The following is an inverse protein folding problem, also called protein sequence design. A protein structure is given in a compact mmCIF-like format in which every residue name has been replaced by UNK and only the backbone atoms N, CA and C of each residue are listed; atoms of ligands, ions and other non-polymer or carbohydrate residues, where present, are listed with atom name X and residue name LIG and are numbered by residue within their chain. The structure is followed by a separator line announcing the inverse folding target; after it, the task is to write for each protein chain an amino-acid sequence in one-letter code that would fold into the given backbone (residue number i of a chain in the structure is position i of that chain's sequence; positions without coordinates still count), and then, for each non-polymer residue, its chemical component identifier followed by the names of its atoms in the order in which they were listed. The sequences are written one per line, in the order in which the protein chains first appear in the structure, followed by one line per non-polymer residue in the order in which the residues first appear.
data_IF_673082208519
#
_entry.id   IF_673082208519
#
_cell.length_a   1.000
_cell.length_b   1.000
_cell.length_c   1.000
_cell.angle_alpha   90.00
_cell.angle_beta   90.00
_cell.angle_gamma   90.00
#
_symmetry.space_group_name_H-M   'P 1'
#
loop_
_entity.id
_entity.type
_entity.pdbx_description
1 polymer ?
#
# COMPACT_ATOMS: atom_id res chain seq x y z
N UNK A 1 11.12 -33.93 30.17
CA UNK A 1 11.81 -34.04 29.15
C UNK A 1 11.17 -33.39 28.53
N UNK A 2 12.30 -31.99 28.27
CA UNK A 2 11.96 -30.68 27.65
C UNK A 2 12.40 -30.72 26.31
N UNK A 3 11.38 -31.16 25.03
CA UNK A 3 12.30 -30.60 23.78
C UNK A 3 12.51 -29.11 23.35
N UNK A 4 13.71 -29.05 22.86
CA UNK A 4 14.08 -27.24 22.77
C UNK A 4 13.24 -26.87 21.38
N UNK A 5 12.45 -25.77 21.53
CA UNK A 5 11.96 -25.21 20.45
C UNK A 5 13.16 -24.74 19.40
N UNK A 6 12.62 -25.15 17.90
CA UNK A 6 13.17 -24.77 17.06
C UNK A 6 12.71 -23.87 16.55
N UNK A 7 14.38 -23.29 16.62
CA UNK A 7 14.67 -21.90 15.99
C UNK A 7 14.01 -21.62 14.26
N UNK A 8 13.28 -20.85 14.00
CA UNK A 8 12.74 -20.25 12.49
C UNK A 8 14.30 -19.42 12.18
N UNK A 9 14.89 -19.66 11.00
CA UNK A 9 15.88 -18.65 10.73
C UNK A 9 15.05 -17.44 10.39
N UNK A 10 15.78 -16.13 11.13
CA UNK A 10 15.41 -15.02 10.71
C UNK A 10 15.77 -14.90 9.27
N UNK A 11 14.98 -14.59 8.43
CA UNK A 11 15.46 -14.11 6.74
C UNK A 11 15.62 -12.29 7.43
N UNK A 12 17.11 -11.92 7.61
CA UNK A 12 17.12 -10.37 6.98
C UNK A 12 17.30 -10.43 5.89
N UNK A 13 16.73 -9.53 5.15
CA UNK A 13 16.85 -9.31 3.85
C UNK A 13 17.99 -8.15 4.08
N UNK A 14 19.17 -8.58 3.82
CA UNK A 14 19.92 -7.46 3.13
C UNK A 14 19.86 -6.10 2.61
N UNK A 15 19.04 -5.04 3.56
CA UNK A 15 18.68 -4.18 2.68
C UNK A 15 20.12 -3.30 1.83
N UNK A 16 20.55 -3.56 1.13
CA UNK A 16 21.83 -2.70 0.65
C UNK A 16 21.75 -1.48 0.60
N UNK A 17 22.31 -1.04 1.52
CA UNK A 17 22.61 0.24 2.24
C UNK A 17 23.63 1.03 1.22
N UNK A 18 22.69 1.68 0.21
CA UNK A 18 23.76 2.47 -1.08
C UNK A 18 23.85 3.53 0.29
N UNK A 19 25.19 4.18 -0.10
CA UNK A 19 25.60 5.01 1.01
C UNK A 19 25.01 6.69 0.69
N UNK A 20 24.58 7.86 1.44
CA UNK A 20 24.28 9.12 1.21
C UNK A 20 25.10 9.51 -0.30
N UNK A 21 24.17 9.93 -1.01
CA UNK A 21 24.78 10.41 -2.04
C UNK A 21 26.02 11.15 -2.51
N UNK A 22 27.43 10.84 -2.49
CA UNK A 22 28.51 11.72 -2.18
C UNK A 22 28.58 12.83 -3.51
N UNK A 23 27.98 13.41 -3.20
CA UNK A 23 28.55 14.71 -3.83
C UNK A 23 29.94 14.77 -4.34
N UNK A 24 30.02 14.53 -5.80
CA UNK A 24 31.43 14.98 -6.61
C UNK A 24 31.98 16.29 -6.57
N UNK A 25 33.36 16.01 -5.90
CA UNK A 25 33.86 17.84 -5.84
C UNK A 25 33.58 18.46 -6.92
N UNK A 26 33.34 19.37 -7.24
CA UNK A 26 33.00 20.47 -8.27
C UNK A 26 31.80 20.72 -9.13
N UNK A 27 30.49 20.19 -8.67
CA UNK A 27 29.73 20.80 -9.12
C UNK A 27 28.72 21.29 -8.10
N UNK A 28 28.60 22.85 -8.96
CA UNK A 28 27.62 23.84 -8.55
C UNK A 28 26.33 23.13 -7.39
N UNK A 29 26.37 24.18 -6.31
CA UNK A 29 25.29 23.73 -5.16
C UNK A 29 24.18 23.96 -6.13
N UNK A 30 23.57 23.19 -6.88
CA UNK A 30 21.71 23.63 -7.11
C UNK A 30 20.69 23.01 -5.99
N UNK A 31 20.81 23.88 -5.00
CA UNK A 31 19.99 24.17 -4.01
C UNK A 31 18.61 23.13 -4.31
N UNK A 32 18.94 21.69 -4.58
CA UNK A 32 17.44 21.04 -4.95
C UNK A 32 16.59 20.61 -3.36
N UNK A 33 15.41 21.54 -3.77
CA UNK A 33 14.97 21.69 -2.25
C UNK A 33 14.07 20.11 -2.34
N UNK A 34 13.90 18.92 -3.77
CA UNK A 34 13.48 17.83 -3.74
C UNK A 34 14.83 16.91 -3.79
N UNK A 35 15.00 15.90 -3.12
CA UNK A 35 15.46 14.72 -3.64
C UNK A 35 14.78 13.34 -3.57
N UNK A 36 13.60 13.17 -3.06
CA UNK A 36 12.85 12.34 -3.29
C UNK A 36 11.65 12.29 -3.39
N UNK A 37 11.09 11.33 -4.17
CA UNK A 37 9.41 11.00 -4.67
C UNK A 37 8.92 9.85 -3.85
N UNK A 38 7.74 9.95 -3.40
CA UNK A 38 6.97 8.80 -3.04
C UNK A 38 5.73 8.90 -3.22
N UNK A 39 5.26 7.80 -3.60
CA UNK A 39 4.00 6.86 -4.34
C UNK A 39 3.16 6.47 -4.07
N UNK A 40 1.78 6.79 -3.96
CA UNK A 40 1.10 5.89 -3.85
C UNK A 40 0.97 5.00 -4.09
N UNK A 41 0.05 3.60 -4.49
CA UNK A 41 -0.19 2.55 -4.83
C UNK A 41 -1.07 2.44 -5.93
N UNK A 42 -2.75 2.33 -4.98
CA UNK A 42 -3.68 2.21 -5.60
C UNK A 42 -3.99 3.42 -6.45
N UNK A 43 -4.77 3.03 -7.98
CA UNK A 43 -5.13 4.16 -8.69
C UNK A 43 -3.83 5.32 -9.00
N UNK A 44 -2.39 4.84 -8.77
CA UNK A 44 -1.37 6.01 -8.90
C UNK A 44 -0.74 5.41 -9.30
N UNK A 45 -0.09 3.62 -9.21
CA UNK A 45 0.68 2.63 -9.48
C UNK A 45 0.12 1.82 -10.54
N UNK A 46 -0.78 1.25 -9.80
CA UNK A 46 -1.98 0.17 -10.67
C UNK A 46 -3.20 0.37 -10.16
N UNK A 47 -3.96 -0.19 -11.22
CA UNK A 47 -5.38 0.12 -11.16
C UNK A 47 -6.44 -0.72 -9.98
N UNK A 48 -7.06 -0.15 -9.22
CA UNK A 48 -7.49 -0.46 -8.03
C UNK A 48 -8.78 -1.46 -8.34
N UNK A 49 -9.38 -3.01 -8.30
CA UNK A 49 -10.49 -3.55 -8.63
C UNK A 49 -9.90 -3.76 -10.13
N UNK A 50 -9.22 -3.46 -10.93
CA UNK A 50 -8.83 -3.72 -12.60
C UNK A 50 -8.84 -5.69 -12.65
N UNK A 51 -8.57 -6.17 -11.56
CA UNK A 51 -8.39 -7.76 -11.35
C UNK A 51 -9.91 -8.37 -11.21
N UNK A 52 -11.00 -7.87 -10.57
CA UNK A 52 -11.90 -7.98 -10.76
C UNK A 52 -12.73 -8.55 -12.41
N UNK A 53 -12.56 -7.46 -13.44
CA UNK A 53 -13.14 -8.02 -14.64
C UNK A 53 -12.17 -9.45 -14.92
N UNK A 54 -11.06 -10.00 -14.39
CA UNK A 54 -10.20 -11.22 -14.34
C UNK A 54 -10.80 -12.09 -14.01
N UNK A 55 -10.84 -11.87 -12.78
CA UNK A 55 -11.99 -12.62 -11.72
C UNK A 55 -13.12 -13.52 -11.90
N UNK A 56 -13.92 -12.18 -12.90
CA UNK A 56 -15.10 -12.67 -13.26
C UNK A 56 -14.65 -13.52 -14.82
N UNK A 57 -13.98 -13.46 -15.26
CA UNK A 57 -13.78 -14.04 -16.71
C UNK A 57 -13.03 -15.53 -16.25
N UNK A 58 -12.64 -15.94 -14.87
CA UNK A 58 -12.83 -17.13 -14.46
C UNK A 58 -13.36 -18.11 -14.06
N UNK A 59 -14.61 -17.25 -14.07
CA UNK A 59 -15.38 -17.79 -13.22
C UNK A 59 -15.83 -17.84 -11.68
N UNK A 60 -14.66 -16.68 -11.22
CA UNK A 60 -14.33 -16.97 -9.74
C UNK A 60 -14.97 -15.65 -9.21
N UNK A 61 -15.93 -15.81 -7.98
CA UNK A 61 -16.33 -14.72 -7.13
C UNK A 61 -15.89 -13.26 -7.22
N UNK A 62 -16.37 -12.26 -7.02
CA UNK A 62 -15.30 -10.61 -6.51
C UNK A 62 -15.12 -10.87 -5.22
N UNK A 63 -14.08 -10.27 -5.41
CA UNK A 63 -12.95 -10.24 -4.24
C UNK A 63 -13.61 -10.35 -2.51
N UNK A 64 -14.84 -9.39 -2.82
CA UNK A 64 -15.79 -8.91 -1.58
C UNK A 64 -16.30 -10.49 -1.35
N UNK A 65 -16.89 -10.67 -2.76
CA UNK A 65 -17.76 -12.07 -2.06
C UNK A 65 -16.93 -13.46 -1.92
N UNK A 66 -15.96 -12.77 -1.90
CA UNK A 66 -15.08 -14.51 -1.82
C UNK A 66 -14.57 -14.42 -0.56
N UNK A 67 -14.01 -13.19 0.22
CA UNK A 67 -13.51 -13.22 1.56
C UNK A 67 -14.69 -13.83 2.33
N UNK A 68 -16.18 -13.51 2.10
CA UNK A 68 -16.72 -13.39 3.45
C UNK A 68 -17.43 -15.33 3.13
N UNK A 69 -17.11 -15.69 1.51
CA UNK A 69 -17.13 -17.19 1.36
C UNK A 69 -16.00 -18.39 1.89
N UNK A 70 -14.82 -17.51 2.15
CA UNK A 70 -13.53 -18.24 2.61
C UNK A 70 -14.01 -18.42 4.16
N UNK A 71 -14.50 -17.23 4.80
CA UNK A 71 -14.91 -16.83 6.13
C UNK A 71 -15.95 -18.05 6.49
N UNK A 72 -16.62 -18.50 5.87
CA UNK A 72 -17.80 -19.21 5.99
C UNK A 72 -17.58 -20.45 5.90
N UNK A 73 -16.71 -21.11 4.49
CA UNK A 73 -16.16 -22.38 4.41
C UNK A 73 -15.27 -22.59 5.87
N UNK A 74 -14.48 -21.90 6.20
CA UNK A 74 -13.88 -22.10 7.45
C UNK A 74 -14.48 -22.97 8.55
N UNK A 75 -15.29 -21.53 9.40
CA UNK A 75 -16.02 -21.99 10.28
C UNK A 75 -17.31 -23.39 10.15
N UNK A 76 -17.87 -23.04 8.55
CA UNK A 76 -18.65 -24.46 8.59
C UNK A 76 -18.06 -25.67 8.59
N UNK A 77 -16.55 -26.01 8.21
CA UNK A 77 -15.88 -27.09 8.41
C UNK A 77 -15.64 -27.19 10.04
N UNK A 78 -15.82 -26.72 11.32
CA UNK A 78 -15.97 -27.16 12.52
C UNK A 78 -17.01 -26.98 12.67
N UNK A 79 -18.25 -26.71 12.22
CA UNK A 79 -19.72 -26.72 12.56
C UNK A 79 -20.68 -26.29 12.10
N UNK A 80 -21.74 -26.42 11.67
CA UNK A 80 -22.76 -25.88 10.95
C UNK A 80 -22.92 -24.06 11.27
N UNK A 81 -23.32 -23.95 10.47
CA UNK A 81 -23.22 -21.80 10.23
C UNK A 81 -24.31 -21.96 8.55
N UNK A 82 -24.82 -20.80 8.99
CA UNK A 82 -25.18 -19.92 7.81
C UNK A 82 -24.62 -19.31 6.93
N UNK A 83 -24.49 -19.17 5.82
CA UNK A 83 -23.23 -18.08 5.11
C UNK A 83 -23.97 -16.74 5.24
N UNK A 84 -25.37 -16.15 5.26
CA UNK A 84 -25.52 -15.48 5.36
C UNK A 84 -25.43 -14.48 7.20
N UNK A 85 -25.13 -15.11 8.34
CA UNK A 85 -24.70 -14.91 8.97
C UNK A 85 -23.68 -14.73 9.05
N UNK A 86 -22.83 -15.50 8.80
CA UNK A 86 -21.25 -15.36 8.64
C UNK A 86 -20.59 -13.98 7.70
N UNK A 87 -21.77 -13.72 6.68
CA UNK A 87 -21.97 -12.98 5.61
C UNK A 87 -22.17 -11.30 6.90
N UNK A 88 -22.79 -11.44 7.41
CA UNK A 88 -23.25 -10.05 8.08
C UNK A 88 -22.45 -9.78 9.24
N UNK A 89 -22.01 -11.05 9.66
CA UNK A 89 -20.71 -10.84 10.97
C UNK A 89 -19.30 -10.12 9.90
N UNK A 90 -19.13 -10.56 8.91
CA UNK A 90 -17.88 -10.24 8.19
C UNK A 90 -18.13 -8.85 7.82
N UNK A 91 -19.10 -8.12 7.36
CA UNK A 91 -19.82 -6.52 6.91
C UNK A 91 -19.34 -5.90 8.89
N UNK A 92 -19.88 -5.98 9.77
CA UNK A 92 -20.05 -5.00 10.79
C UNK A 92 -18.38 -5.06 11.10
N UNK A 93 -17.94 -6.21 11.07
CA UNK A 93 -16.32 -6.36 11.43
C UNK A 93 -15.93 -5.55 10.41
N UNK A 94 -15.80 -5.14 9.37
CA UNK A 94 -15.68 -4.50 8.48
C UNK A 94 -15.52 -3.25 8.26
N UNK A 95 -17.12 -2.65 8.46
CA UNK A 95 -17.74 -1.56 8.86
C UNK A 95 -17.50 -0.76 10.01
N UNK A 96 -16.81 -1.68 11.32
CA UNK A 96 -15.85 -1.58 12.43
C UNK A 96 -14.93 -0.72 12.00
N UNK A 97 -13.79 -1.70 11.50
CA UNK A 97 -12.66 -1.41 10.41
C UNK A 97 -13.01 0.21 9.92
N UNK A 98 -13.98 0.46 9.06
CA UNK A 98 -13.62 1.24 8.28
C UNK A 98 -14.22 2.72 9.28
N UNK A 99 -14.68 2.65 10.65
CA UNK A 99 -15.05 3.97 11.07
C UNK A 99 -13.53 3.98 11.61
N UNK A 100 -12.65 3.24 12.36
CA UNK A 100 -11.57 3.59 12.92
C UNK A 100 -10.18 3.70 11.97
N UNK A 101 -10.01 3.17 10.54
CA UNK A 101 -9.73 3.29 9.68
C UNK A 101 -10.06 5.22 9.21
N UNK A 102 -10.90 5.56 8.57
CA UNK A 102 -10.89 6.90 8.77
C UNK A 102 -11.04 7.80 9.98
N UNK A 103 -11.55 7.93 10.88
CA UNK A 103 -11.52 8.51 12.17
C UNK A 103 -10.68 9.20 12.41
N UNK A 104 -9.76 7.91 12.64
CA UNK A 104 -8.13 7.11 13.53
C UNK A 104 -7.34 7.33 12.76
N UNK A 105 -6.87 6.94 11.67
CA UNK A 105 -6.50 6.42 10.57
C UNK A 105 -5.26 5.53 11.19
N UNK A 106 -6.00 4.55 11.86
CA UNK A 106 -5.20 2.90 12.29
C UNK A 106 -5.63 1.73 11.25
N UNK A 107 -4.65 1.37 11.16
CA UNK A 107 -4.84 -0.06 10.13
C UNK A 107 -5.16 -1.10 10.85
N UNK A 108 -6.21 -2.14 10.85
CA UNK A 108 -6.07 -3.33 11.49
C UNK A 108 -5.50 -4.01 10.39
N UNK A 109 -5.04 -5.16 10.66
CA UNK A 109 -4.97 -6.18 9.62
C UNK A 109 -5.66 -6.79 9.32
N UNK A 110 -5.56 -7.90 8.21
CA UNK A 110 -7.10 -8.40 7.99
C UNK A 110 -7.41 -10.04 9.06
N UNK A 111 -6.15 -10.33 9.51
CA UNK A 111 -6.09 -11.00 10.84
C UNK A 111 -7.15 -10.57 11.41
N UNK A 112 -6.74 -9.19 12.09
CA UNK A 112 -7.22 -8.90 13.00
C UNK A 112 -9.09 -8.74 13.06
N UNK A 113 -9.23 -8.25 11.93
CA UNK A 113 -10.99 -8.12 11.54
C UNK A 113 -11.84 -9.73 11.21
N UNK A 114 -10.96 -10.32 11.30
CA UNK A 114 -11.47 -11.67 10.88
C UNK A 114 -11.44 -12.43 12.23
N UNK A 115 -10.66 -12.29 13.31
CA UNK A 115 -10.76 -12.45 14.63
C UNK A 115 -11.94 -11.77 15.49
N UNK A 116 -12.77 -10.77 15.12
CA UNK A 116 -13.70 -9.70 15.47
C UNK A 116 -14.68 -10.39 15.32
N UNK A 117 -14.67 -10.62 13.43
CA UNK A 117 -16.23 -11.53 13.12
C UNK A 117 -16.31 -12.84 13.53
N UNK A 118 -15.12 -13.41 13.83
CA UNK A 118 -15.36 -15.14 14.43
C UNK A 118 -15.77 -15.16 15.75
N UNK A 119 -15.30 -14.34 16.99
CA UNK A 119 -15.69 -13.80 17.83
C UNK A 119 -17.31 -13.48 17.87
N UNK A 120 -17.26 -12.74 17.24
CA UNK A 120 -18.76 -12.26 17.34
C UNK A 120 -20.18 -13.19 16.83
N UNK A 121 -19.38 -14.11 16.13
CA UNK A 121 -19.91 -15.19 15.81
C UNK A 121 -20.05 -16.44 16.96
N UNK A 122 -19.49 -16.08 18.28
CA UNK A 122 -19.45 -16.86 19.52
C UNK A 122 -18.50 -18.13 18.86
N UNK A 123 -17.59 -18.21 18.04
CA UNK A 123 -16.81 -19.19 17.12
C UNK A 123 -15.08 -18.79 17.56
N UNK A 124 -14.69 -20.42 17.33
CA UNK A 124 -13.59 -20.54 16.98
C UNK A 124 -12.95 -21.38 15.61
N UNK A 125 -11.47 -21.15 15.53
CA UNK A 125 -10.33 -21.52 14.32
C UNK A 125 -9.78 -21.91 15.37
N UNK A 126 -9.11 -23.60 14.77
CA UNK A 126 -7.61 -24.27 15.09
C UNK A 126 -6.88 -23.03 14.38
N UNK A 127 -5.25 -22.88 15.05
CA UNK A 127 -4.64 -22.09 14.74
C UNK A 127 -4.00 -22.18 13.34
N UNK A 128 -3.90 -23.34 12.59
CA UNK A 128 -3.68 -23.58 11.27
C UNK A 128 -5.01 -22.97 10.02
N UNK A 129 -5.95 -23.55 10.63
CA UNK A 129 -7.25 -23.16 9.59
C UNK A 129 -7.15 -21.24 9.66
N UNK A 130 -6.74 -20.90 10.95
CA UNK A 130 -7.29 -19.29 10.58
C UNK A 130 -6.13 -18.59 10.06
N UNK A 131 -4.41 -19.20 10.28
CA UNK A 131 -3.38 -19.01 9.41
C UNK A 131 -3.67 -18.87 7.78
N UNK A 132 -4.25 -20.37 7.06
CA UNK A 132 -4.48 -20.04 5.91
C UNK A 132 -5.86 -19.48 5.43
N UNK A 133 -7.07 -19.07 6.40
CA UNK A 133 -7.81 -18.33 5.89
C UNK A 133 -7.16 -16.53 5.91
N UNK A 134 -6.47 -16.00 6.84
CA UNK A 134 -5.66 -15.34 6.76
C UNK A 134 -4.52 -14.84 5.67
N UNK A 135 -4.20 -16.00 4.98
CA UNK A 135 -3.13 -16.17 4.08
C UNK A 135 -4.72 -16.21 2.81
N UNK A 136 -5.33 -17.15 2.73
CA UNK A 136 -6.60 -16.76 1.44
C UNK A 136 -6.81 -15.23 1.03
N UNK A 137 -6.80 -14.47 2.21
CA UNK A 137 -7.61 -12.91 2.36
C UNK A 137 -6.37 -12.20 2.05
N UNK A 138 -5.27 -12.24 1.76
CA UNK A 138 -3.96 -11.46 1.57
C UNK A 138 -3.49 -11.81 0.10
N UNK A 139 -3.63 -12.78 -0.09
CA UNK A 139 -2.69 -13.14 -1.36
C UNK A 139 -3.51 -12.59 -2.84
N UNK A 140 -5.00 -13.07 -2.68
CA UNK A 140 -5.77 -12.62 -3.94
C UNK A 140 -5.35 -11.56 -4.87
N UNK A 141 -5.05 -10.70 -4.52
CA UNK A 141 -4.09 -8.90 -5.78
C UNK A 141 -2.97 -9.98 -6.34
N UNK A 142 -2.47 -10.96 -5.39
CA UNK A 142 -1.01 -11.11 -6.03
C UNK A 142 -1.67 -13.08 -6.94
N UNK A 143 -2.85 -13.30 -6.30
CA UNK A 143 -3.07 -14.67 -7.45
C UNK A 143 -3.55 -14.13 -8.54
N UNK A 144 -4.22 -13.04 -8.66
CA UNK A 144 -5.06 -12.40 -9.86
C UNK A 144 -4.54 -10.99 -9.65
N UNK A 145 -3.14 -10.43 -10.61
CA UNK A 145 -2.69 -9.39 -10.36
C UNK A 145 -3.62 -7.89 -11.26
N UNK A 146 -4.07 -6.92 -10.19
CA UNK A 146 -4.30 -5.52 -11.01
C UNK A 146 -3.53 -5.29 -12.06
N UNK A 147 -4.02 -4.38 -12.81
CA UNK A 147 -3.01 -3.65 -14.03
C UNK A 147 -2.55 -2.36 -13.84
N UNK A 148 -1.35 -2.50 -14.28
CA UNK A 148 -0.45 -1.46 -13.94
C UNK A 148 -0.96 -0.40 -14.76
N UNK A 149 -0.91 0.81 -14.31
CA UNK A 149 -1.47 1.95 -15.08
C UNK A 149 -0.14 2.59 -15.98
N UNK A 150 -0.59 3.28 -17.21
CA UNK A 150 0.13 3.47 -18.54
C UNK A 150 1.21 4.21 -17.94
N UNK A 151 2.34 3.88 -18.67
CA UNK A 151 3.65 4.69 -18.31
C UNK A 151 4.34 4.85 -17.28
N UNK A 152 3.96 4.03 -15.95
CA UNK A 152 4.05 4.17 -14.75
C UNK A 152 5.96 3.21 -14.70
N UNK A 153 6.17 2.21 -15.78
CA UNK A 153 6.92 2.04 -15.40
C UNK A 153 7.98 2.75 -16.07
N UNK A 154 8.24 3.07 -17.07
CA UNK A 154 8.91 4.13 -17.76
C UNK A 154 8.81 5.58 -16.95
N UNK A 155 8.45 6.24 -16.17
CA UNK A 155 8.16 7.30 -15.28
C UNK A 155 9.22 6.97 -14.52
N UNK A 156 8.58 5.54 -13.40
CA UNK A 156 9.53 5.32 -12.07
C UNK A 156 11.24 5.01 -12.44
N UNK A 157 11.05 4.48 -13.57
CA UNK A 157 12.82 3.91 -13.89
C UNK A 157 13.82 5.61 -14.17
N UNK A 158 12.88 6.73 -14.77
CA UNK A 158 13.42 8.10 -15.46
C UNK A 158 13.61 8.75 -13.93
N UNK A 159 12.93 8.84 -13.13
CA UNK A 159 12.57 9.32 -11.61
C UNK A 159 13.95 8.69 -10.97
N UNK A 160 13.84 7.59 -10.26
CA UNK A 160 14.71 6.73 -9.92
C UNK A 160 16.42 7.10 -10.42
N UNK A 161 16.72 7.18 -11.80
CA UNK A 161 17.93 7.82 -11.97
C UNK A 161 18.73 9.09 -11.20
N UNK A 162 17.46 10.11 -10.80
CA UNK A 162 18.06 10.96 -9.79
C UNK A 162 17.28 11.85 -8.57
N UNK A 163 16.44 10.91 -8.34
CA UNK A 163 15.50 10.87 -7.29
C UNK A 163 15.87 9.70 -6.02
N UNK A 164 15.66 9.62 -5.23
CA UNK A 164 15.10 8.22 -3.76
C UNK A 164 13.57 8.14 -4.39
N UNK A 165 13.31 6.93 -4.20
CA UNK A 165 12.01 6.40 -4.55
C UNK A 165 11.34 5.62 -3.73
N UNK A 166 10.19 6.10 -3.48
CA UNK A 166 9.33 5.13 -1.97
C UNK A 166 8.02 4.48 -2.43
N UNK A 167 7.39 4.03 -2.39
CA UNK A 167 5.46 3.79 -1.98
C UNK A 167 5.44 3.81 -0.38
N UNK A 168 4.07 4.37 -0.84
CA UNK A 168 3.68 4.68 0.68
C UNK A 168 1.86 4.46 -0.25
N UNK A 169 1.54 3.25 0.83
CA UNK A 169 0.37 2.86 0.63
C UNK A 169 -0.73 2.44 2.00
N UNK A 170 -1.70 2.56 1.80
CA UNK A 170 -2.47 1.69 3.04
C UNK A 170 -2.95 0.13 2.42
N UNK A 171 -2.44 -0.51 3.14
CA UNK A 171 -2.39 -2.01 3.15
C UNK A 171 -3.51 -2.49 3.65
N UNK A 172 -4.88 -2.61 3.79
CA UNK A 172 -6.25 -2.67 4.53
C UNK A 172 -6.47 -4.05 4.70
N UNK A 173 -6.23 -5.25 3.26
CA UNK A 173 -6.28 -6.20 3.00
C UNK A 173 -5.52 -6.75 2.98
N UNK A 174 -4.58 -6.98 1.78
CA UNK A 174 -3.18 -7.12 1.07
C UNK A 174 -2.37 -6.39 1.73
N UNK A 175 -1.07 -7.35 2.48
CA UNK A 175 -0.50 -6.82 3.50
C UNK A 175 0.88 -6.33 2.50
N UNK A 176 1.64 -5.64 3.52
CA UNK A 176 3.08 -4.95 2.73
C UNK A 176 4.12 -6.08 1.94
N UNK A 177 3.81 -7.43 2.69
CA UNK A 177 4.88 -8.33 2.00
C UNK A 177 4.13 -9.04 0.88
N UNK A 178 2.81 -8.86 0.55
CA UNK A 178 1.86 -9.51 -0.52
C UNK A 178 2.10 -8.05 -1.87
N UNK A 179 2.17 -6.48 -1.37
CA UNK A 179 2.23 -5.62 -2.01
C UNK A 179 3.70 -5.46 -2.63
N UNK A 180 4.80 -5.87 -1.49
CA UNK A 180 6.02 -6.14 -2.52
C UNK A 180 6.08 -7.10 -3.55
N UNK A 181 5.46 -8.07 -3.10
CA UNK A 181 5.49 -9.61 -4.44
C UNK A 181 4.76 -9.25 -5.67
N UNK A 182 3.57 -8.55 -5.55
CA UNK A 182 3.17 -7.83 -6.58
C UNK A 182 3.96 -6.72 -7.54
N UNK A 183 4.40 -5.56 -6.61
CA UNK A 183 5.54 -4.82 -7.20
C UNK A 183 6.61 -5.31 -7.78
N UNK A 184 7.30 -6.74 -7.68
CA UNK A 184 8.47 -7.12 -8.24
C UNK A 184 7.75 -7.84 -9.15
N UNK A 185 6.97 -8.22 -8.97
CA UNK A 185 5.83 -9.16 -10.43
C UNK A 185 5.69 -8.26 -11.32
N UNK A 186 5.94 -7.01 -11.59
CA UNK A 186 5.94 -5.71 -12.51
C UNK A 186 7.33 -5.35 -12.70
N UNK A 187 8.56 -6.16 -12.37
CA UNK A 187 9.66 -5.55 -12.39
C UNK A 187 9.62 -3.97 -11.99
N UNK A 188 9.33 -3.66 -11.26
CA UNK A 188 9.26 -1.96 -10.18
C UNK A 188 10.34 -1.88 -9.60
N UNK A 189 10.56 -3.23 -8.45
CA UNK A 189 11.23 -3.35 -7.06
C UNK A 189 12.49 -2.99 -7.15
N UNK A 190 13.40 -2.90 -8.37
CA UNK A 190 14.79 -2.25 -8.93
C UNK A 190 14.67 -0.77 -8.58
N UNK A 191 13.41 -0.17 -8.90
CA UNK A 191 13.40 1.24 -9.14
C UNK A 191 12.48 1.87 -7.56
N UNK A 192 12.68 0.99 -6.71
CA UNK A 192 12.19 1.82 -5.30
C UNK A 192 13.24 1.69 -4.51
N UNK A 193 13.63 2.70 -3.39
CA UNK A 193 14.23 2.76 -2.56
C UNK A 193 14.11 2.17 -1.02
N UNK A 194 12.49 2.05 -1.18
CA UNK A 194 11.77 1.69 0.05
C UNK A 194 10.46 2.04 0.13
N UNK A 195 9.54 1.01 1.12
CA UNK A 195 8.09 0.89 1.18
C UNK A 195 7.84 1.55 2.76
N UNK A 196 6.72 2.16 2.47
CA UNK A 196 5.85 2.74 3.67
C UNK A 196 4.35 1.87 3.56
N UNK A 197 4.13 0.60 4.25
CA UNK A 197 2.93 -0.18 4.43
C UNK A 197 2.31 0.43 5.76
N UNK A 198 0.71 -0.25 5.38
CA UNK A 198 0.08 1.01 6.45
C UNK A 198 -0.12 -0.31 7.81
N UNK A 199 0.18 -1.72 6.87
CA UNK A 199 -0.09 -2.74 7.91
C UNK A 199 1.38 -2.64 9.00
N UNK A 200 2.23 -2.11 8.06
CA UNK A 200 3.60 -2.32 9.02
C UNK A 200 3.84 -1.12 9.68
N UNK A 201 3.36 -0.07 9.49
CA UNK A 201 3.62 1.37 10.54
C UNK A 201 1.86 1.10 11.03
N UNK A 202 1.43 0.79 11.32
CA UNK A 202 0.12 0.83 12.24
C UNK A 202 -1.06 1.51 12.11
N UNK A 203 -0.66 2.85 10.88
CA UNK A 203 -1.52 3.86 10.55
C UNK A 203 -1.51 3.56 8.86
N UNK A 204 -2.45 4.59 8.80
CA UNK A 204 -3.10 4.87 7.12
C UNK A 204 -2.63 6.24 6.53
N UNK A 205 -2.71 6.87 5.57
CA UNK A 205 -2.30 8.12 4.90
C UNK A 205 -3.64 8.54 5.42
N UNK A 206 -3.93 10.33 6.15
CA UNK A 206 -2.86 11.13 5.84
C UNK A 206 -2.25 11.13 7.15
N UNK A 207 -2.01 9.77 8.08
CA UNK A 207 -1.49 10.01 9.31
C UNK A 207 0.61 10.09 8.82
N UNK A 208 0.87 11.26 9.99
CA UNK A 208 2.75 11.51 9.69
C UNK A 208 3.69 10.61 9.66
N UNK A 209 3.25 9.06 10.76
CA UNK A 209 4.04 8.17 11.04
C UNK A 209 4.18 7.39 9.46
N UNK A 210 3.43 7.59 8.19
CA UNK A 210 3.39 6.75 6.99
C UNK A 210 4.90 7.57 6.09
N UNK A 211 4.30 8.62 6.63
CA UNK A 211 5.63 9.68 5.57
C UNK A 211 7.10 9.94 6.55
N UNK A 212 6.71 9.75 7.38
CA UNK A 212 8.11 9.92 8.46
C UNK A 212 8.81 8.27 8.45
N UNK A 213 8.06 7.44 7.80
CA UNK A 213 8.52 6.23 7.85
C UNK A 213 9.10 5.83 6.63
N UNK A 214 8.84 6.67 5.50
CA UNK A 214 9.52 6.59 4.15
C UNK A 214 10.26 7.48 4.35
N UNK A 215 10.46 8.94 5.18
CA UNK A 215 11.39 9.94 4.90
C UNK A 215 12.36 8.60 5.62
N UNK A 216 12.37 8.54 6.48
CA UNK A 216 13.62 7.37 7.32
C UNK A 216 13.93 5.81 6.48
N UNK A 217 13.26 5.57 5.37
CA UNK A 217 13.11 4.02 4.41
C UNK A 217 14.79 4.99 3.56
N UNK A 218 14.59 5.69 3.32
CA UNK A 218 15.10 6.46 2.20
C UNK A 218 16.18 7.57 2.83
N UNK A 219 16.43 7.56 3.71
CA UNK A 219 17.41 8.71 4.44
C UNK A 219 17.66 10.19 4.38
N UNK A 220 16.24 10.34 4.04
CA UNK A 220 16.26 11.73 2.88
C UNK A 220 15.13 12.58 4.56
N UNK A 221 15.30 13.85 4.46
CA UNK A 221 14.34 14.57 5.09
C UNK A 221 12.95 14.76 4.80
N UNK A 222 12.17 14.74 5.57
CA UNK A 222 10.99 14.67 5.13
C UNK A 222 10.37 15.66 3.87
N UNK A 223 10.92 17.28 4.13
CA UNK A 223 10.70 18.70 3.60
C UNK A 223 11.37 18.40 2.23
N UNK A 224 12.43 17.30 2.36
CA UNK A 224 13.14 16.97 0.74
C UNK A 224 12.13 15.93 -0.04
N UNK A 225 10.51 15.53 0.49
CA UNK A 225 10.48 14.99 -0.51
C UNK A 225 8.86 15.32 -1.52
N UNK A 226 8.17 15.33 -2.47
CA UNK A 226 7.52 15.12 -3.46
C UNK A 226 6.39 13.81 -3.35
N UNK A 227 4.98 13.44 -2.79
CA UNK A 227 4.33 12.64 -2.87
C UNK A 227 3.14 12.56 -4.39
N UNK A 228 3.41 11.63 -4.35
CA UNK A 228 2.42 11.64 -5.86
C UNK A 228 1.61 10.46 -5.56
N UNK A 229 -0.03 11.11 -5.53
CA UNK A 229 -0.99 10.09 -5.35
C UNK A 229 -2.50 10.34 -5.87
N UNK A 230 -3.40 10.03 -5.50
CA UNK A 230 -4.86 10.21 -6.35
C UNK A 230 -5.95 10.58 -5.31
N UNK A 231 -5.52 10.82 -4.38
CA UNK A 231 -6.70 11.52 -3.37
C UNK A 231 -6.35 12.63 -2.31
N UNK A 232 -6.65 13.80 -2.82
CA UNK A 232 -6.30 15.10 -2.39
C UNK A 232 -5.92 15.17 -0.74
N UNK A 233 -7.08 14.46 0.10
CA UNK A 233 -6.88 14.61 1.90
C UNK A 233 -5.81 13.69 2.05
N UNK A 234 -5.40 12.60 1.83
CA UNK A 234 -3.94 11.54 1.65
C UNK A 234 -3.07 11.67 1.16
N UNK A 235 -3.06 12.14 0.05
CA UNK A 235 -1.63 12.40 -1.09
C UNK A 235 -1.60 13.88 -0.93
N UNK A 236 -2.34 14.81 -0.73
CA UNK A 236 -2.03 15.91 -1.16
C UNK A 236 -1.64 16.92 0.39
N UNK A 237 -3.29 17.02 1.15
CA UNK A 237 -3.16 18.05 2.18
C UNK A 237 -2.33 17.06 3.66
N UNK A 238 -2.40 15.78 3.13
CA UNK A 238 -1.81 14.46 4.31
C UNK A 238 0.18 15.17 4.19
N UNK A 239 0.62 14.90 3.42
CA UNK A 239 2.52 15.63 3.26
C UNK A 239 2.23 17.03 3.11
N UNK A 240 1.58 17.84 2.59
CA UNK A 240 1.74 19.61 2.57
C UNK A 240 2.07 19.91 3.88
N UNK A 241 0.68 19.19 4.83
CA UNK A 241 0.87 19.58 6.39
C UNK A 241 2.47 19.39 7.18
N UNK A 242 3.06 18.30 6.41
CA UNK A 242 4.61 17.93 6.78
C UNK A 242 5.67 18.73 6.18
N UNK A 243 5.52 19.59 5.56
CA UNK A 243 6.54 20.64 4.34
C UNK A 243 6.65 20.05 3.37
N UNK A 244 6.09 18.71 3.08
CA UNK A 244 6.49 18.18 1.61
C UNK A 244 5.76 18.84 0.40
N UNK A 245 5.92 18.57 -0.85
CA UNK A 245 5.15 19.04 -1.93
C UNK A 245 4.08 17.97 -1.90
N UNK A 246 3.46 18.10 -2.80
CA UNK A 246 2.24 17.07 -3.74
C UNK A 246 1.80 17.03 -5.09
N UNK A 247 1.88 16.28 -5.44
CA UNK A 247 1.44 16.22 -6.96
C UNK A 247 0.23 15.12 -7.13
N UNK A 248 -0.80 16.03 -7.88
CA UNK A 248 -2.09 15.11 -7.58
C UNK A 248 -2.15 14.62 -8.77
N UNK A 249 -1.95 12.94 -8.91
CA UNK A 249 -1.73 12.23 -10.09
C UNK A 249 -4.09 12.11 -10.32
N UNK A 250 -4.15 12.23 -11.23
CA UNK A 250 -5.61 12.47 -12.00
C UNK A 250 -6.00 11.51 -13.08
N UNK A 251 -4.69 10.82 -14.09
CA UNK A 251 -4.99 9.25 -15.01
C UNK A 251 -6.13 8.60 -14.86
N UNK A 252 -6.45 8.08 -13.15
CA UNK A 252 -7.58 7.35 -12.64
C UNK A 252 -8.58 8.12 -12.83
N UNK A 253 -8.63 8.87 -11.38
CA UNK A 253 -9.33 9.21 -11.06
C UNK A 253 -9.29 11.04 -10.62
N UNK A 254 -10.53 11.70 -11.33
CA UNK A 254 -10.05 13.53 -11.21
C UNK A 254 -11.23 13.80 -10.52
N UNK A 255 -11.51 13.59 -8.97
CA UNK A 255 -12.54 13.53 -8.10
C UNK A 255 -12.11 15.25 -7.35
N UNK A 256 -10.80 15.51 -7.68
CA UNK A 256 -10.46 16.60 -6.15
C UNK A 256 -9.41 17.81 -7.39
N UNK A 257 -9.72 17.32 -8.75
CA UNK A 257 -8.65 18.09 -9.13
C UNK A 257 -8.97 19.77 -9.19
N UNK A 258 -10.42 19.71 -9.49
CA UNK A 258 -10.80 21.39 -9.02
C UNK A 258 -11.01 22.37 -8.08
N UNK A 259 -10.11 21.52 -6.83
CA UNK A 259 -10.34 21.60 -5.35
C UNK A 259 -8.99 21.55 -4.50
N UNK A 260 -7.94 20.90 -5.71
CA UNK A 260 -7.11 20.23 -4.68
C UNK A 260 -5.94 21.70 -4.36
N UNK A 261 -5.09 21.55 -3.36
CA UNK A 261 -4.04 22.48 -2.74
C UNK A 261 -2.79 21.73 -3.54
N UNK A 262 -2.57 20.95 -4.53
CA UNK A 262 -1.69 20.05 -4.90
C UNK A 262 -0.50 21.35 -5.20
N UNK A 263 0.48 21.13 -5.42
CA UNK A 263 1.43 21.83 -6.06
C UNK A 263 2.02 21.82 -7.25
N UNK A 264 1.30 20.63 -7.90
CA UNK A 264 1.25 19.99 -9.29
C UNK A 264 0.04 19.25 -9.44
N UNK A 265 -0.40 19.47 -10.61
CA UNK A 265 -1.51 18.07 -11.02
C UNK A 265 -0.71 17.28 -12.59
N UNK A 266 -0.82 15.71 -12.61
CA UNK A 266 -0.68 15.30 -13.59
C UNK A 266 -1.20 14.06 -13.68
N UNK A 267 -1.59 14.16 -15.06
CA UNK A 267 -2.55 13.09 -15.52
C UNK A 267 -2.01 12.28 -16.29
N UNK A 268 -0.83 11.90 -16.97
CA UNK A 268 -0.30 11.40 -17.91
C UNK A 268 1.32 10.85 -16.83
N UNK A 269 1.65 9.87 -16.43
CA UNK A 269 2.92 9.41 -16.08
C UNK A 269 4.29 9.90 -16.48
N UNK A 270 4.06 9.69 -18.09
CA UNK A 270 4.95 10.46 -19.10
C UNK A 270 5.13 11.82 -18.93
N UNK A 271 4.66 12.77 -18.32
CA UNK A 271 4.46 14.19 -17.61
C UNK A 271 5.26 14.15 -16.71
N UNK A 272 4.96 12.90 -15.75
CA UNK A 272 5.52 13.18 -14.17
C UNK A 272 7.25 13.81 -13.91
N UNK A 273 8.24 13.09 -14.56
CA UNK A 273 10.01 13.33 -14.40
C UNK A 273 9.56 14.84 -14.46
N UNK A 274 8.78 15.13 -15.54
CA UNK A 274 9.36 16.84 -15.69
C UNK A 274 8.69 17.54 -15.12
N UNK A 275 7.41 17.60 -14.33
CA UNK A 275 6.73 18.12 -13.33
C UNK A 275 7.86 17.81 -11.93
N UNK A 276 8.47 17.05 -11.59
CA UNK A 276 9.21 16.87 -10.45
C UNK A 276 10.49 17.83 -10.69
N UNK A 277 10.86 17.35 -11.85
CA UNK A 277 12.26 19.08 -12.06
C UNK A 277 11.48 19.94 -11.56
N UNK A 278 10.70 20.79 -12.37
CA UNK A 278 10.04 22.04 -12.42
C UNK A 278 9.97 22.44 -10.71
N UNK A 279 9.47 21.27 -9.49
CA UNK A 279 9.36 21.65 -8.40
C UNK A 279 10.42 21.40 -7.87
N UNK A 280 11.64 21.03 -8.28
CA UNK A 280 12.81 21.06 -7.55
C UNK A 280 13.46 22.06 -7.39
N UNK A 281 13.15 22.81 -8.95
CA UNK A 281 13.97 24.22 -8.81
C UNK A 281 14.98 23.97 -10.40
#
# INVERSE_FOLDING_TARGET
MFCPAARLPSFRAEVSFRPPFRQLPGEPFVNRRINAVSFDLWDTIVHDDSDEPKRKAKGLRSKKAERRHLLWRALNKHGPIGEAEVGLAYDVADAAFNRVWHEQHVTWRIGERLEVAIKGLARNLPPDDFAELVRKHEEMEVEIRPDLIAGVAEALAEIHKRYRTCVVSDAIVTPGRCLRQLIASYDLARHLDGYAFSDEVGYSKPHRSMFEYAARQMGIAIEEIVHVGDRDHNDVKGPQKLGMKAILFIGTRALDKDRTSADAICARHADLPGLIDRLAG
#
